data_IF_982129173836
#
_entry.id   IF_982129173836
#
_cell.length_a   1.000
_cell.length_b   1.000
_cell.length_c   1.000
_cell.angle_alpha   90.00
_cell.angle_beta   90.00
_cell.angle_gamma   90.00
#
_symmetry.space_group_name_H-M   'P 1'
#
loop_
_entity.id
_entity.type
_entity.pdbx_description
1 polymer ?
#
# COMPACT_ATOMS: atom_id res chain seq x y z
N UNK A 1 3.17 4.68 -24.54
CA UNK A 1 1.79 4.73 -24.38
C UNK A 1 1.64 3.14 -23.41
N UNK A 2 2.44 2.89 -21.76
CA UNK A 2 2.29 2.02 -20.88
C UNK A 2 1.66 1.42 -21.06
N UNK A 3 0.89 0.61 -21.64
CA UNK A 3 -0.50 0.20 -20.79
C UNK A 3 -0.09 -0.89 -19.64
N UNK A 4 -0.74 -0.04 -18.58
CA UNK A 4 -1.04 -1.03 -17.33
C UNK A 4 -1.84 -2.06 -18.11
N UNK A 5 -1.70 -3.17 -18.10
CA UNK A 5 -2.29 -4.60 -18.44
C UNK A 5 -3.06 -4.23 -17.50
N UNK A 6 -4.51 -3.90 -17.15
CA UNK A 6 -5.49 -3.44 -16.10
C UNK A 6 -6.17 -5.13 -15.90
N UNK A 7 -5.97 -5.88 -16.72
CA UNK A 7 -6.51 -7.13 -17.47
C UNK A 7 -5.87 -8.16 -16.98
N UNK A 8 -5.35 -8.89 -16.26
CA UNK A 8 -5.48 -10.25 -16.22
C UNK A 8 -5.70 -10.60 -14.30
N UNK A 9 -6.54 -10.92 -13.80
CA UNK A 9 -6.80 -12.32 -13.37
C UNK A 9 -6.71 -11.78 -11.87
N UNK A 10 -7.43 -10.42 -11.10
CA UNK A 10 -7.87 -10.90 -9.81
C UNK A 10 -7.54 -11.02 -8.59
N UNK A 11 -6.10 -10.48 -9.02
CA UNK A 11 -5.19 -10.92 -7.48
C UNK A 11 -3.74 -9.95 -8.04
N UNK A 12 -3.79 -9.44 -7.01
CA UNK A 12 -2.56 -8.10 -6.82
C UNK A 12 -1.07 -8.62 -5.54
N UNK A 13 -0.72 -9.04 -6.43
CA UNK A 13 0.93 -9.10 -5.53
C UNK A 13 1.58 -7.77 -4.81
N UNK A 14 1.66 -7.93 -3.81
CA UNK A 14 2.15 -7.05 -2.97
C UNK A 14 2.72 -6.98 -1.27
N UNK A 15 2.91 -6.00 -0.25
CA UNK A 15 3.24 -6.40 0.32
C UNK A 15 1.92 -5.58 1.53
N UNK A 16 1.87 -6.59 2.79
CA UNK A 16 1.15 -5.92 3.91
C UNK A 16 1.55 -5.67 4.95
N UNK A 17 1.57 -4.16 5.35
CA UNK A 17 2.31 -3.96 6.47
C UNK A 17 1.10 -3.88 7.54
N UNK A 18 1.26 -4.76 8.48
CA UNK A 18 0.54 -4.90 9.82
C UNK A 18 1.18 -3.77 10.51
N UNK A 19 -0.22 -3.20 11.60
CA UNK A 19 -0.40 -2.33 12.16
C UNK A 19 -0.20 -3.13 13.98
N UNK A 20 0.64 -3.82 13.72
CA UNK A 20 1.33 -4.63 15.12
C UNK A 20 2.49 -4.75 15.52
N UNK A 21 3.15 -3.53 16.11
CA UNK A 21 4.45 -3.89 15.98
C UNK A 21 5.32 -5.46 16.66
N UNK A 22 6.37 -5.83 16.04
CA UNK A 22 7.35 -6.92 16.32
C UNK A 22 7.28 -7.01 17.90
N UNK A 23 6.90 -6.09 18.77
CA UNK A 23 6.39 -6.16 20.41
C UNK A 23 5.60 -6.17 20.29
N UNK A 24 4.27 -6.82 19.75
CA UNK A 24 2.94 -7.28 19.91
C UNK A 24 1.91 -5.97 20.05
N UNK A 25 2.39 -4.99 20.23
CA UNK A 25 1.88 -3.69 20.37
C UNK A 25 0.98 -3.27 19.53
N UNK A 26 -0.20 -2.50 19.16
CA UNK A 26 -1.10 -1.97 18.48
C UNK A 26 -0.53 -0.97 17.51
N UNK A 27 0.47 -0.38 16.87
CA UNK A 27 0.50 1.01 16.41
C UNK A 27 -0.24 2.07 16.12
N UNK A 28 0.14 3.32 16.34
CA UNK A 28 -1.47 4.53 16.37
C UNK A 28 -0.12 5.65 16.17
N UNK A 29 -0.93 6.28 15.61
CA UNK A 29 -2.86 6.64 15.23
C UNK A 29 -3.37 5.27 14.91
N UNK A 30 -4.53 5.50 14.98
CA UNK A 30 -5.47 4.34 14.56
C UNK A 30 -5.75 4.72 12.90
N UNK A 31 -5.61 5.65 12.23
CA UNK A 31 -5.78 6.41 11.19
C UNK A 31 -4.43 6.06 10.53
N UNK A 32 -3.14 5.42 10.64
CA UNK A 32 -2.31 5.87 10.05
C UNK A 32 -1.70 5.08 8.78
N UNK A 33 -2.78 3.61 8.27
CA UNK A 33 -2.72 3.38 7.10
C UNK A 33 -3.42 4.71 5.97
N UNK A 34 -4.59 5.40 6.48
CA UNK A 34 -5.32 5.84 5.60
C UNK A 34 -4.02 7.41 5.60
N UNK A 35 -3.57 7.95 6.46
CA UNK A 35 -2.43 8.91 6.50
C UNK A 35 -1.29 8.56 5.26
N UNK A 36 -0.71 7.31 5.30
CA UNK A 36 0.35 6.79 4.87
C UNK A 36 0.05 6.54 3.42
N UNK A 37 -1.42 6.20 2.94
CA UNK A 37 -1.88 5.95 1.56
C UNK A 37 -1.74 7.23 0.97
N UNK A 38 -2.58 8.29 2.12
CA UNK A 38 -2.12 9.71 1.70
C UNK A 38 -1.08 10.23 1.00
N UNK A 39 0.44 10.13 1.44
CA UNK A 39 1.76 10.30 1.50
C UNK A 39 1.72 9.86 -0.38
N UNK A 40 1.52 8.18 -0.06
CA UNK A 40 1.82 7.95 -1.33
C UNK A 40 1.16 8.41 -2.84
N UNK A 41 -0.27 8.74 -2.27
CA UNK A 41 -1.12 9.61 -3.61
C UNK A 41 -0.27 10.98 -3.81
N UNK A 42 0.36 12.16 -3.16
CA UNK A 42 0.66 12.45 -3.79
C UNK A 42 1.95 12.48 -4.10
N UNK A 43 3.19 11.80 -3.63
CA UNK A 43 4.10 11.05 -4.34
C UNK A 43 3.87 10.99 -5.96
N UNK A 44 3.15 10.01 -5.98
CA UNK A 44 2.59 9.20 -7.52
C UNK A 44 1.66 10.95 -8.22
N UNK A 45 1.03 11.47 -7.96
CA UNK A 45 0.60 12.31 -8.26
C UNK A 45 0.93 13.34 -8.96
N UNK A 46 1.98 13.89 -8.11
CA UNK A 46 3.34 14.46 -8.36
C UNK A 46 4.26 13.77 -9.84
N UNK A 47 4.86 12.59 -9.62
CA UNK A 47 5.50 11.73 -10.76
C UNK A 47 4.83 11.54 -12.07
N UNK A 48 2.91 11.36 -11.53
CA UNK A 48 2.81 11.46 -13.06
C UNK A 48 1.30 11.79 -13.16
N UNK A 49 1.24 12.89 -13.61
CA UNK A 49 0.14 13.84 -13.71
C UNK A 49 -0.98 12.94 -14.54
N UNK A 50 -1.95 12.64 -14.17
CA UNK A 50 -3.16 11.81 -15.61
C UNK A 50 -3.46 10.40 -14.87
N UNK A 51 -2.95 9.66 -13.76
CA UNK A 51 -3.10 8.51 -13.30
C UNK A 51 -4.06 8.32 -12.37
N UNK A 52 -5.22 9.09 -11.98
CA UNK A 52 -6.11 9.09 -10.69
C UNK A 52 -6.58 7.70 -10.37
N UNK A 53 -6.77 7.54 -11.50
CA UNK A 53 -7.57 5.80 -10.94
C UNK A 53 -7.08 5.11 -10.44
N UNK A 54 -6.20 4.48 -10.87
CA UNK A 54 -4.90 3.64 -10.30
C UNK A 54 -4.52 3.38 -8.76
N UNK A 55 -4.25 4.80 -8.17
CA UNK A 55 -4.19 5.67 -7.03
C UNK A 55 -4.54 4.73 -5.66
N UNK A 56 -5.79 4.59 -5.99
CA UNK A 56 -6.09 3.58 -4.57
C UNK A 56 -5.56 2.13 -4.63
N UNK A 57 -5.35 1.54 -6.16
CA UNK A 57 -4.87 -0.12 -5.78
C UNK A 57 -3.23 -0.11 -5.52
N UNK A 58 -2.88 1.18 -5.32
CA UNK A 58 -0.78 1.33 -5.13
C UNK A 58 -0.83 0.96 -4.07
N UNK A 59 -1.76 1.71 -2.67
CA UNK A 59 -1.61 2.09 -1.28
C UNK A 59 -2.94 1.67 -0.63
N UNK A 60 -3.54 0.44 -0.06
CA UNK A 60 -4.95 0.42 -0.22
C UNK A 60 -4.67 -0.06 1.52
N UNK A 61 -5.59 1.29 2.80
CA UNK A 61 -5.95 1.14 3.94
C UNK A 61 -6.80 -0.61 4.36
N UNK A 62 -6.30 -1.79 4.81
CA UNK A 62 -7.30 -3.10 5.08
C UNK A 62 -7.65 -2.87 7.02
N UNK A 63 -8.60 -4.00 6.94
CA UNK A 63 -8.66 -4.64 8.23
C UNK A 63 -7.76 -6.00 8.09
N UNK A 64 -7.04 -6.75 8.58
CA UNK A 64 -7.15 -7.84 8.71
C UNK A 64 -6.68 -8.74 10.18
N UNK A 65 -7.79 -8.99 10.26
CA UNK A 65 -8.21 -9.59 11.87
C UNK A 65 -8.20 -8.51 12.66
N UNK A 66 -8.83 -7.44 12.32
CA UNK A 66 -9.67 -6.42 13.58
C UNK A 66 -7.97 -5.47 13.65
N UNK A 67 -6.85 -5.77 12.73
CA UNK A 67 -5.91 -5.24 12.82
C UNK A 67 -5.92 -4.33 11.67
N UNK A 68 -5.63 -2.53 12.25
CA UNK A 68 -5.13 -1.73 10.79
C UNK A 68 -3.75 -1.78 10.14
N UNK A 69 -4.15 -2.63 8.79
CA UNK A 69 -2.81 -2.37 7.99
C UNK A 69 -3.22 -1.66 6.66
N UNK A 70 -1.84 -1.73 6.24
CA UNK A 70 -1.70 -1.05 4.47
C UNK A 70 -1.00 -2.05 3.78
N UNK A 71 -2.01 -2.13 2.56
CA UNK A 71 -1.44 -3.24 1.39
C UNK A 71 -1.05 -2.26 0.41
N UNK A 72 0.76 -2.55 0.31
CA UNK A 72 1.42 -1.65 -0.87
C UNK A 72 1.44 -2.54 -2.39
N UNK A 73 1.06 -2.31 -2.77
CA UNK A 73 0.77 -3.16 -4.31
C UNK A 73 2.33 -3.44 -5.11
N UNK A 74 3.06 -4.23 -5.31
CA UNK A 74 4.60 -4.13 -6.47
C UNK A 74 4.35 -3.61 -7.13
N UNK A 75 3.37 -3.10 -8.21
CA UNK A 75 3.46 -1.91 -8.90
C UNK A 75 3.53 -0.77 -8.68
N UNK A 76 3.30 -0.23 -6.83
CA UNK A 76 3.60 1.14 -6.97
C UNK A 76 5.00 0.75 -7.17
N UNK A 77 6.37 -0.04 -7.33
CA UNK A 77 8.02 0.13 -7.70
C UNK A 77 7.85 0.73 -8.56
N UNK A 78 6.90 0.22 -9.34
CA UNK A 78 7.36 0.42 -10.98
C UNK A 78 6.67 2.14 -11.61
N UNK A 79 5.29 2.39 -10.57
CA UNK A 79 5.12 3.53 -10.87
C UNK A 79 6.24 4.61 -10.63
N UNK A 80 6.19 4.57 -8.77
CA UNK A 80 7.04 5.42 -8.06
C UNK A 80 7.44 5.07 -7.01
N UNK A 81 9.32 3.76 -7.29
CA UNK A 81 10.31 3.94 -6.91
C UNK A 81 10.22 4.21 -5.50
N UNK A 82 10.47 5.82 -5.32
CA UNK A 82 11.11 6.66 -3.95
C UNK A 82 8.94 6.32 -3.36
N UNK A 83 8.27 6.14 -3.48
CA UNK A 83 6.99 6.10 -2.35
C UNK A 83 6.87 4.87 -1.99
N UNK A 84 7.22 4.05 -2.71
CA UNK A 84 7.62 2.38 -2.17
C UNK A 84 8.61 2.06 -1.21
N UNK A 85 9.45 2.66 -1.64
CA UNK A 85 10.88 2.92 -0.64
C UNK A 85 10.69 3.55 0.52
N UNK A 86 9.78 4.68 0.78
CA UNK A 86 9.47 5.26 1.57
C UNK A 86 8.15 4.21 2.97
N UNK A 87 7.28 3.95 1.85
CA UNK A 87 6.79 2.81 2.62
C UNK A 87 7.17 1.78 3.26
N UNK A 88 8.52 0.90 2.31
CA UNK A 88 9.28 0.25 3.17
C UNK A 88 10.00 0.59 4.60
N UNK A 89 10.06 1.98 4.35
CA UNK A 89 11.20 2.26 5.32
C UNK A 89 10.61 2.87 6.56
N UNK A 90 8.89 3.43 5.85
CA UNK A 90 8.29 3.63 6.91
C UNK A 90 7.84 2.76 8.32
N UNK A 91 7.78 1.13 7.81
CA UNK A 91 7.32 0.32 8.15
C UNK A 91 8.75 -0.08 9.25
N UNK A 92 10.15 0.02 8.87
CA UNK A 92 11.10 -0.54 8.94
C UNK A 92 11.40 0.20 10.15
N UNK A 93 11.33 1.75 9.72
CA UNK A 93 11.56 2.65 11.41
C UNK A 93 10.42 2.65 12.51
N UNK A 94 9.00 2.04 12.20
CA UNK A 94 8.28 1.91 13.34
C UNK A 94 8.09 0.35 13.49
N UNK A 95 8.96 -0.04 13.49
CA UNK A 95 9.30 -1.81 13.86
C UNK A 95 7.74 -2.66 13.39
N UNK A 96 7.25 -2.37 12.11
CA UNK A 96 5.74 -2.98 11.73
C UNK A 96 6.41 -3.87 10.41
N UNK A 97 6.11 -5.70 10.99
CA UNK A 97 6.01 -6.27 10.01
C UNK A 97 5.21 -6.34 8.85
N UNK A 98 6.04 -6.74 7.78
CA UNK A 98 6.12 -6.69 6.24
C UNK A 98 5.59 -8.23 5.80
N UNK A 99 4.37 -8.23 5.21
CA UNK A 99 4.34 -9.72 4.77
C UNK A 99 3.87 -9.49 3.06
N UNK A 100 4.77 -10.29 2.55
CA UNK A 100 4.19 -10.80 1.34
C UNK A 100 2.77 -11.05 1.32
N UNK A 101 1.95 -10.49 0.33
CA UNK A 101 0.82 -11.15 0.63
C UNK A 101 0.46 -11.16 -1.09
N UNK A 102 -0.46 -12.14 -1.78
CA UNK A 102 -1.36 -11.89 -2.70
C UNK A 102 -2.95 -11.51 -2.49
N UNK A 103 -2.92 -10.31 -2.51
CA UNK A 103 -4.58 -9.94 -2.02
C UNK A 103 -5.52 -10.20 -3.55
N UNK A 104 -6.50 -10.43 -2.92
CA UNK A 104 -7.59 -10.79 -4.40
C UNK A 104 -7.82 -9.31 -4.34
N UNK A 105 -7.69 -8.96 -5.88
CA UNK A 105 -8.36 -7.76 -6.44
C UNK A 105 -9.77 -7.00 -5.55
N UNK A 106 -9.46 -6.42 -4.73
CA UNK A 106 -10.63 -6.14 -3.97
C UNK A 106 -11.90 -5.68 -5.03
N UNK A 107 -12.79 -6.11 -4.99
CA UNK A 107 -13.67 -5.47 -5.59
C UNK A 107 -14.52 -4.48 -4.75
N UNK A 108 -13.83 -3.24 -4.80
CA UNK A 108 -14.72 -2.52 -4.25
C UNK A 108 -16.16 -2.22 -4.49
N UNK A 109 -16.95 -2.29 -3.51
CA UNK A 109 -18.06 -2.40 -2.97
C UNK A 109 -18.78 -1.09 -2.65
#
# INVERSE_FOLDING_TARGET
MDRIDITARGRIDGHLIRGVTRAHKTFRPSDWPERLAGVITLFVGERRPGCPCALSRLAMPVVDGGVKCLFVSDELRDVCTDAFDFAMQFAADNDLPVELQTAPALVVR
#
